data_IF_239766980628
#
_entry.id   IF_239766980628
#
_cell.length_a   1.000
_cell.length_b   1.000
_cell.length_c   1.000
_cell.angle_alpha   90.00
_cell.angle_beta   90.00
_cell.angle_gamma   90.00
#
_symmetry.space_group_name_H-M   'P 1'
#
loop_
_entity.id
_entity.type
_entity.pdbx_description
1 polymer ?
#
# COMPACT_ATOMS: atom_id res chain seq x y z
N UNK A 1 -3.61 -12.80 43.45
CA UNK A 1 -4.19 -13.04 42.29
C UNK A 1 -4.78 -11.60 41.77
N UNK A 2 -4.53 -10.61 42.15
CA UNK A 2 -4.92 -9.42 41.60
C UNK A 2 -3.69 -8.77 41.55
N UNK A 3 -2.43 -8.79 41.93
CA UNK A 3 -1.30 -7.91 41.57
C UNK A 3 -0.80 -8.77 39.86
N UNK A 4 -0.91 -9.68 39.88
CA UNK A 4 -0.10 -10.07 37.78
C UNK A 4 -1.18 -9.56 37.07
N UNK A 5 -2.12 -8.98 37.31
CA UNK A 5 -3.16 -8.50 36.43
C UNK A 5 -3.01 -6.73 35.81
N UNK A 6 -2.09 -6.13 36.92
CA UNK A 6 -1.28 -5.32 37.10
C UNK A 6 -0.25 -4.71 36.09
N UNK A 7 0.43 -5.67 36.62
CA UNK A 7 2.35 -5.98 36.20
C UNK A 7 1.68 -6.15 34.16
N UNK A 8 1.20 -7.16 34.13
CA UNK A 8 0.45 -7.63 32.82
C UNK A 8 0.13 -6.00 31.50
N UNK A 9 -0.59 -5.13 32.52
CA UNK A 9 -1.13 -3.97 31.78
C UNK A 9 -0.48 -2.68 31.50
N UNK A 10 0.82 -2.55 32.57
CA UNK A 10 2.14 -1.79 32.59
C UNK A 10 2.89 -1.93 31.61
N UNK A 11 3.51 -4.30 31.41
CA UNK A 11 4.58 -3.92 30.50
C UNK A 11 4.01 -3.67 28.85
N UNK A 12 2.74 -4.28 28.83
CA UNK A 12 1.56 -4.37 27.53
C UNK A 12 2.30 -3.07 26.78
N UNK A 13 1.59 -2.24 27.99
CA UNK A 13 1.63 -0.13 27.45
C UNK A 13 3.07 -0.22 27.14
N UNK A 14 3.70 -0.44 28.13
CA UNK A 14 5.53 0.03 27.72
C UNK A 14 5.98 -1.10 26.44
N UNK A 15 5.31 -1.77 25.62
CA UNK A 15 6.33 -2.53 24.69
C UNK A 15 5.41 -1.75 23.94
N UNK A 16 4.06 -1.46 23.89
CA UNK A 16 2.91 -0.91 23.10
C UNK A 16 3.75 0.78 22.63
N UNK A 17 4.15 1.17 23.93
CA UNK A 17 4.86 2.56 24.05
C UNK A 17 6.06 2.55 23.06
N UNK A 18 6.96 1.12 23.19
CA UNK A 18 8.83 0.72 22.59
C UNK A 18 7.99 0.62 20.93
N UNK A 19 7.20 -0.31 20.83
CA UNK A 19 6.83 -0.55 19.24
C UNK A 19 6.46 1.07 18.78
N UNK A 20 5.16 1.60 18.93
CA UNK A 20 4.93 3.12 18.68
C UNK A 20 6.41 3.96 18.42
N UNK A 21 7.33 4.01 19.28
CA UNK A 21 8.82 4.93 18.92
C UNK A 21 9.71 4.53 18.03
N UNK A 22 9.70 3.60 18.00
CA UNK A 22 10.11 2.25 16.55
C UNK A 22 9.61 2.68 15.74
N UNK A 23 7.85 2.95 15.31
CA UNK A 23 7.51 2.77 14.09
C UNK A 23 7.58 4.55 13.65
N UNK A 24 7.26 5.48 14.80
CA UNK A 24 7.93 6.49 14.56
C UNK A 24 8.89 7.06 13.69
N UNK A 25 10.26 6.72 14.34
CA UNK A 25 11.44 6.59 14.07
C UNK A 25 11.57 6.06 12.69
N UNK A 26 11.12 5.19 12.64
CA UNK A 26 11.16 4.11 10.91
C UNK A 26 10.78 5.37 10.18
N UNK A 27 9.24 5.74 10.52
CA UNK A 27 8.40 6.86 9.62
C UNK A 27 9.20 7.60 9.44
N UNK A 28 9.88 8.36 10.22
CA UNK A 28 10.26 9.52 9.99
C UNK A 28 11.48 9.39 9.02
N UNK A 29 12.77 8.72 9.27
CA UNK A 29 13.93 8.28 8.35
C UNK A 29 13.36 7.97 7.16
N UNK A 30 11.73 7.24 6.89
CA UNK A 30 11.65 6.81 5.68
C UNK A 30 10.74 8.22 4.82
N UNK A 31 10.50 9.15 5.44
CA UNK A 31 9.95 10.44 5.22
C UNK A 31 11.11 11.68 4.54
N UNK A 32 12.00 11.49 5.80
CA UNK A 32 13.15 12.20 4.97
C UNK A 32 13.97 11.47 3.56
N UNK A 33 14.46 10.04 4.02
CA UNK A 33 14.67 9.47 2.45
C UNK A 33 13.87 9.89 1.36
N UNK A 34 12.28 10.31 1.72
CA UNK A 34 11.76 10.10 0.60
C UNK A 34 11.75 11.77 -0.25
N UNK A 35 12.22 12.44 0.77
CA UNK A 35 12.61 14.19 0.34
C UNK A 35 13.50 14.33 -0.07
N UNK A 36 14.51 13.41 0.51
CA UNK A 36 15.58 13.14 -0.55
C UNK A 36 15.92 12.34 -1.91
N UNK A 37 15.09 11.77 -2.04
CA UNK A 37 14.95 10.99 -3.08
C UNK A 37 14.39 11.62 -4.07
N UNK A 38 13.74 12.63 -3.85
CA UNK A 38 12.45 13.54 -4.73
C UNK A 38 13.19 14.59 -4.93
N UNK A 39 14.20 15.19 -4.28
CA UNK A 39 15.40 16.44 -4.52
C UNK A 39 16.03 15.82 -5.35
N UNK A 40 16.69 14.38 -5.79
CA UNK A 40 17.57 14.03 -6.51
C UNK A 40 17.42 13.63 -7.92
N UNK A 41 15.53 13.29 -8.20
CA UNK A 41 15.57 13.02 -9.87
C UNK A 41 14.99 14.37 -10.42
N UNK A 42 15.72 14.41 -11.61
CA UNK A 42 15.14 15.05 -12.52
C UNK A 42 14.00 14.62 -13.25
N UNK A 43 14.07 13.45 -13.71
CA UNK A 43 12.62 12.87 -14.62
C UNK A 43 11.06 12.47 -13.48
N UNK A 44 10.48 13.35 -13.90
CA UNK A 44 9.25 13.35 -13.31
C UNK A 44 8.45 12.10 -13.61
N UNK A 45 9.00 10.91 -14.44
CA UNK A 45 8.30 9.61 -14.58
C UNK A 45 8.89 8.83 -13.65
N UNK A 46 10.24 8.72 -13.75
CA UNK A 46 11.39 8.07 -12.66
C UNK A 46 10.62 8.22 -11.27
N UNK A 47 11.05 9.87 -10.94
CA UNK A 47 10.38 10.12 -9.47
C UNK A 47 8.94 9.40 -9.39
N UNK A 48 8.08 9.27 -9.89
CA UNK A 48 6.68 8.21 -9.81
C UNK A 48 6.84 7.23 -8.82
N UNK A 49 7.93 6.53 -10.34
CA UNK A 49 8.16 4.99 -10.31
C UNK A 49 8.85 4.95 -9.23
N UNK A 50 9.81 5.47 -8.43
CA UNK A 50 10.63 5.27 -7.29
C UNK A 50 9.70 5.65 -6.13
N UNK A 51 8.78 6.78 -6.15
CA UNK A 51 8.11 7.36 -4.72
C UNK A 51 7.04 6.08 -4.69
N UNK A 52 6.38 5.25 -5.93
CA UNK A 52 5.38 4.34 -5.62
C UNK A 52 5.88 3.33 -5.37
N UNK A 53 7.30 2.74 -5.38
CA UNK A 53 7.96 1.62 -4.99
C UNK A 53 7.80 2.12 -3.54
N UNK A 54 8.11 2.88 -3.10
CA UNK A 54 9.01 3.36 -1.75
C UNK A 54 7.38 3.28 -0.50
N UNK A 55 6.36 3.49 -1.52
CA UNK A 55 5.02 3.82 -0.54
C UNK A 55 4.74 2.23 -0.07
N UNK A 56 4.83 1.13 -0.99
CA UNK A 56 4.62 0.04 -1.27
C UNK A 56 5.51 -0.58 -0.16
N UNK A 57 6.89 -0.49 0.21
CA UNK A 57 7.56 -0.60 1.13
C UNK A 57 7.22 -0.27 2.60
N UNK A 58 6.73 1.04 2.60
CA UNK A 58 5.96 1.46 3.78
C UNK A 58 4.86 0.67 4.78
N UNK A 59 3.89 0.73 3.25
CA UNK A 59 2.58 -0.38 3.90
C UNK A 59 3.17 -1.48 4.03
N UNK A 60 4.43 -2.02 3.29
CA UNK A 60 4.00 -3.07 3.93
C UNK A 60 4.70 -3.48 5.18
N UNK A 61 5.83 -3.19 5.47
CA UNK A 61 6.23 -2.61 6.99
C UNK A 61 5.11 -1.91 8.00
N UNK A 62 4.02 -1.53 7.26
CA UNK A 62 3.05 -1.08 8.85
C UNK A 62 2.21 -2.44 8.57
N UNK A 63 1.71 -2.96 7.60
CA UNK A 63 1.76 -4.36 7.33
C UNK A 63 1.74 -5.47 8.27
N UNK A 64 3.13 -5.60 8.38
CA UNK A 64 3.93 -6.87 9.27
C UNK A 64 3.96 -6.31 10.58
N UNK A 65 3.93 -5.10 10.72
CA UNK A 65 4.00 -4.56 12.14
C UNK A 65 2.54 -5.03 12.84
N UNK A 66 1.25 -4.51 12.23
CA UNK A 66 -0.14 -4.89 12.42
C UNK A 66 -0.22 -6.29 12.71
N UNK A 67 0.53 -7.35 12.22
CA UNK A 67 0.48 -8.81 12.02
C UNK A 67 0.77 -9.33 13.21
N UNK A 68 2.57 -8.55 13.13
CA UNK A 68 3.08 -9.46 14.57
C UNK A 68 2.33 -8.95 15.93
N UNK A 69 2.06 -7.55 15.91
CA UNK A 69 1.45 -7.31 16.78
C UNK A 69 -0.09 -7.66 16.85
N UNK A 70 -1.05 -7.77 16.50
CA UNK A 70 -2.35 -8.78 16.61
C UNK A 70 -1.91 -10.25 17.24
N UNK A 71 -0.83 -11.04 15.83
CA UNK A 71 -0.57 -12.44 17.00
C UNK A 71 0.22 -12.39 17.75
N UNK A 72 1.51 -11.34 18.46
CA UNK A 72 1.18 -11.50 20.03
C UNK A 72 0.46 -11.31 21.22
N UNK A 73 -0.51 -10.62 20.67
CA UNK A 73 -1.83 -10.22 21.31
C UNK A 73 -2.26 -11.03 21.53
N UNK A 74 -3.13 -12.01 20.47
CA UNK A 74 -3.72 -13.46 20.23
C UNK A 74 -3.45 -14.90 21.27
N UNK A 75 -1.41 -14.50 21.06
CA UNK A 75 -0.60 -15.18 22.12
C UNK A 75 -0.76 -15.34 23.14
N UNK A 76 -0.42 -13.80 23.78
CA UNK A 76 -0.19 -13.46 25.40
C UNK A 76 -1.28 -13.33 25.83
N UNK A 77 -2.42 -13.10 25.53
CA UNK A 77 -3.89 -12.65 25.85
C UNK A 77 -4.96 -13.67 25.80
N UNK A 78 -5.53 -14.25 26.78
CA UNK A 78 -5.67 -15.67 26.71
C UNK A 78 -7.49 -15.39 26.64
N UNK A 79 -7.84 -14.27 25.91
CA UNK A 79 -8.91 -13.93 25.57
C UNK A 79 -9.50 -13.74 24.00
N UNK A 80 -10.57 -14.63 23.58
CA UNK A 80 -11.59 -14.55 22.45
C UNK A 80 -11.93 -13.56 22.08
N UNK A 81 -10.77 -12.42 22.38
CA UNK A 81 -11.06 -10.81 21.44
C UNK A 81 -10.86 -10.87 20.26
N UNK A 82 -12.13 -10.84 20.00
CA UNK A 82 -12.78 -10.37 18.21
C UNK A 82 -11.88 -9.40 17.98
N UNK A 83 -11.59 -8.26 18.46
CA UNK A 83 -10.77 -7.22 18.40
C UNK A 83 -9.40 -7.81 17.63
N UNK A 84 -8.78 -7.99 18.50
CA UNK A 84 -7.10 -8.45 17.59
C UNK A 84 -7.20 -9.64 17.12
N UNK A 85 -8.47 -10.83 16.52
CA UNK A 85 -8.32 -11.22 15.36
C UNK A 85 -8.54 -9.87 13.91
N UNK A 86 -9.88 -9.26 14.45
CA UNK A 86 -9.65 -7.91 13.45
C UNK A 86 -7.98 -7.40 12.86
N UNK A 87 -7.46 -7.26 14.03
CA UNK A 87 -5.92 -6.41 13.96
C UNK A 87 -5.34 -7.61 12.71
N UNK A 88 -4.86 -8.75 13.05
CA UNK A 88 -4.34 -9.42 12.28
C UNK A 88 -5.08 -9.70 10.89
N UNK A 89 -6.30 -9.40 10.97
CA UNK A 89 -7.01 -9.67 9.27
C UNK A 89 -6.67 -8.50 8.53
N UNK A 90 -6.72 -7.09 9.24
CA UNK A 90 -6.04 -5.87 8.68
C UNK A 90 -4.68 -5.97 8.18
N UNK A 91 -3.78 -6.65 9.15
CA UNK A 91 -1.86 -6.64 8.77
C UNK A 91 -2.09 -7.79 7.65
N UNK A 92 -2.90 -9.06 7.85
CA UNK A 92 -3.30 -10.04 6.28
C UNK A 92 -3.54 -8.71 5.28
N UNK A 93 -4.76 -7.89 5.09
CA UNK A 93 -5.04 -6.85 3.96
C UNK A 93 -4.05 -5.80 3.26
N UNK A 94 -3.30 -5.62 4.33
CA UNK A 94 -2.03 -4.59 4.06
C UNK A 94 -1.25 -5.59 2.76
N UNK A 95 -0.15 -6.43 3.51
CA UNK A 95 0.57 -7.77 2.97
C UNK A 95 -0.21 -7.64 1.63
N UNK A 96 -1.45 -8.06 1.36
CA UNK A 96 -2.39 -8.36 0.17
C UNK A 96 -2.34 -6.82 -1.05
N UNK A 97 -2.26 -5.91 -0.24
CA UNK A 97 -2.44 -4.44 -0.89
C UNK A 97 -0.92 -4.65 -1.86
N UNK A 98 0.37 -4.94 -0.79
CA UNK A 98 1.40 -4.29 -1.07
C UNK A 98 1.77 -5.60 -1.87
N UNK A 99 1.42 -6.63 -2.14
CA UNK A 99 2.08 -7.49 -3.42
C UNK A 99 1.35 -6.81 -4.24
N UNK A 100 0.05 -6.82 -4.62
CA UNK A 100 -0.98 -6.59 -5.59
C UNK A 100 -0.02 -4.83 -5.68
N UNK A 101 0.28 -3.72 -5.42
CA UNK A 101 1.04 -2.77 -5.83
C UNK A 101 2.57 -3.36 -6.34
N UNK A 102 3.39 -4.37 -5.62
CA UNK A 102 4.26 -5.22 -6.68
C UNK A 102 4.37 -5.20 -8.31
N UNK A 103 3.06 -6.51 -7.61
CA UNK A 103 2.63 -7.00 -8.87
C UNK A 103 2.46 -5.52 -10.20
N UNK A 104 1.41 -4.57 -9.70
CA UNK A 104 1.74 -3.42 -10.89
C UNK A 104 2.94 -2.92 -11.06
N UNK A 105 3.92 -2.27 -10.19
CA UNK A 105 5.04 -1.96 -10.70
C UNK A 105 6.01 -3.13 -11.52
N UNK A 106 6.17 -4.27 -11.58
CA UNK A 106 6.74 -4.97 -12.00
C UNK A 106 6.07 -5.56 -14.13
N UNK A 107 4.86 -6.11 -13.54
CA UNK A 107 3.97 -6.28 -14.26
C UNK A 107 3.29 -5.03 -15.82
N UNK A 108 3.66 -3.70 -14.93
CA UNK A 108 3.42 -2.37 -15.64
C UNK A 108 2.26 -3.07 -16.54
N UNK A 109 0.78 -3.60 -15.92
CA UNK A 109 -0.50 -3.33 -16.60
C UNK A 109 -1.31 -2.49 -16.17
N UNK A 110 -2.01 -1.63 -16.44
CA UNK A 110 -2.96 -0.58 -16.49
C UNK A 110 -4.19 -0.87 -14.97
N UNK A 111 -4.96 -2.18 -15.50
CA UNK A 111 -5.53 -2.67 -14.65
C UNK A 111 -4.75 -2.96 -13.19
N UNK A 112 -3.93 -3.43 -13.23
CA UNK A 112 -3.05 -3.76 -11.86
C UNK A 112 -2.79 -2.75 -11.18
N UNK A 113 -2.92 -1.89 -11.46
CA UNK A 113 -2.53 -0.19 -11.01
C UNK A 113 -3.90 0.25 -10.41
N UNK A 114 -4.71 0.03 -10.97
CA UNK A 114 -6.55 0.40 -10.63
C UNK A 114 -7.06 -0.38 -9.56
N UNK A 115 -6.84 -1.72 -9.47
CA UNK A 115 -7.14 -2.71 -8.37
C UNK A 115 -6.36 -2.33 -7.24
N UNK A 116 -4.83 -1.85 -7.44
CA UNK A 116 -4.56 -1.69 -6.14
C UNK A 116 -4.73 0.07 -5.74
N UNK A 117 -5.01 0.42 -6.46
CA UNK A 117 -5.39 2.11 -6.11
C UNK A 117 -6.75 2.05 -5.11
N UNK A 118 -7.38 1.27 -6.00
CA UNK A 118 -9.00 1.01 -5.33
C UNK A 118 -8.63 0.49 -3.63
N UNK A 119 -8.15 -0.65 -3.75
CA UNK A 119 -7.63 -1.82 -2.62
C UNK A 119 -6.83 -0.84 -1.25
N UNK A 120 -6.17 0.24 -2.06
CA UNK A 120 -5.37 1.03 -0.90
C UNK A 120 -6.19 2.28 -0.63
N UNK A 121 -7.44 2.61 -1.09
CA UNK A 121 -8.20 3.35 -1.12
C UNK A 121 -9.36 2.83 -0.03
N UNK A 122 -9.80 1.84 -0.20
CA UNK A 122 -10.54 1.35 0.82
C UNK A 122 -9.32 0.99 2.01
N UNK A 123 -8.06 0.41 2.28
CA UNK A 123 -7.83 0.82 3.40
C UNK A 123 -7.75 2.52 4.07
N UNK A 124 -7.09 3.57 2.94
CA UNK A 124 -7.31 4.92 3.62
C UNK A 124 -8.33 5.35 4.34
N UNK A 125 -9.75 4.25 3.71
CA UNK A 125 -11.60 5.10 4.16
C UNK A 125 -11.49 4.12 5.54
N UNK A 126 -10.96 2.84 5.93
CA UNK A 126 -10.81 2.16 6.79
C UNK A 126 -10.38 3.00 7.93
N UNK A 127 -8.94 3.63 7.80
CA UNK A 127 -8.26 4.05 8.81
C UNK A 127 -9.03 5.57 9.12
N UNK A 128 -9.49 6.46 8.41
CA UNK A 128 -9.93 7.80 8.60
C UNK A 128 -11.47 7.32 9.25
N UNK A 129 -12.02 6.20 9.18
CA UNK A 129 -13.42 6.07 10.30
C UNK A 129 -12.50 5.40 11.20
N UNK A 130 -11.66 4.60 11.63
CA UNK A 130 -11.11 3.79 12.91
C UNK A 130 -10.56 5.65 13.63
N UNK A 131 -10.02 6.44 12.91
CA UNK A 131 -9.30 7.77 13.50
C UNK A 131 -10.11 8.27 14.06
N UNK A 132 -11.63 8.47 13.16
CA UNK A 132 -12.75 9.04 14.12
C UNK A 132 -13.33 8.83 15.24
N UNK A 133 -13.54 7.15 14.92
CA UNK A 133 -13.72 6.43 16.67
C UNK A 133 -13.04 6.23 17.71
N UNK A 134 -11.74 6.79 17.26
CA UNK A 134 -10.55 6.43 18.29
C UNK A 134 -10.15 7.75 19.15
N UNK A 135 -10.46 8.79 18.66
CA UNK A 135 -10.19 9.85 19.13
C UNK A 135 -10.89 10.62 20.35
N UNK A 136 -11.76 9.50 21.11
CA UNK A 136 -12.30 10.06 22.36
C UNK A 136 -11.64 9.43 23.07
N UNK A 137 -10.40 9.12 23.02
CA UNK A 137 -9.72 7.41 23.86
C UNK A 137 -8.09 7.61 23.79
N UNK A 138 -7.79 8.31 22.57
CA UNK A 138 -6.18 8.58 22.14
C UNK A 138 -5.69 8.92 21.26
N UNK A 139 -5.29 10.29 21.80
CA UNK A 139 -4.88 11.57 20.80
C UNK A 139 -3.44 11.00 20.28
N UNK A 140 -2.95 10.07 20.66
CA UNK A 140 -1.65 9.80 19.66
C UNK A 140 -1.43 8.48 19.27
N UNK A 141 -2.71 7.72 18.97
CA UNK A 141 -3.38 6.96 17.76
C UNK A 141 -3.63 7.34 16.20
N UNK A 142 -4.39 8.68 16.91
CA UNK A 142 -4.83 9.35 15.80
C UNK A 142 -2.96 10.27 14.79
N UNK A 143 -2.29 10.88 15.57
CA UNK A 143 -1.52 11.57 15.15
C UNK A 143 -0.43 10.63 14.64
N UNK A 144 -0.24 9.43 14.65
CA UNK A 144 0.47 8.12 14.09
C UNK A 144 -0.42 7.62 13.05
N UNK A 145 -1.48 7.74 12.90
CA UNK A 145 -2.24 7.22 11.50
C UNK A 145 -2.55 8.39 10.87
N UNK A 146 -2.39 9.14 10.55
CA UNK A 146 -2.45 10.46 9.99
C UNK A 146 -1.39 10.96 9.40
N UNK A 147 0.22 10.96 9.24
CA UNK A 147 1.14 10.46 8.30
C UNK A 147 0.99 9.12 7.37
N UNK A 148 0.54 8.00 7.96
CA UNK A 148 0.20 6.81 7.63
C UNK A 148 -0.48 7.00 6.53
N UNK A 149 -2.33 7.54 6.31
CA UNK A 149 -3.12 8.10 5.52
C UNK A 149 -2.54 9.01 4.32
N UNK A 150 -1.82 10.05 4.94
CA UNK A 150 -1.16 10.87 3.68
C UNK A 150 -0.26 10.03 2.93
N UNK A 151 0.24 9.10 3.32
CA UNK A 151 1.26 8.40 2.74
C UNK A 151 0.41 7.48 1.35
N UNK A 152 -0.55 7.04 1.78
CA UNK A 152 -1.59 6.00 0.86
C UNK A 152 -2.26 6.46 0.38
N UNK A 153 -2.70 7.88 0.34
CA UNK A 153 -3.15 8.68 -0.60
C UNK A 153 -2.47 9.26 -2.05
N UNK A 154 -0.94 9.56 -1.33
CA UNK A 154 0.37 9.30 -2.37
C UNK A 154 0.09 8.63 -3.69
N UNK A 155 -0.19 6.91 -2.49
CA UNK A 155 0.17 6.16 -3.07
C UNK A 155 -0.97 5.69 -4.19
N UNK A 156 -1.58 6.28 -3.66
CA UNK A 156 -3.54 5.85 -4.52
C UNK A 156 -3.14 7.02 -5.60
N UNK A 157 -2.79 8.52 -5.40
CA UNK A 157 -2.28 9.34 -6.71
C UNK A 157 -1.77 8.79 -7.86
N UNK A 158 -0.27 8.06 -7.01
CA UNK A 158 0.24 7.97 -8.13
C UNK A 158 0.12 6.16 -8.62
N UNK A 159 -0.59 5.95 -8.13
CA UNK A 159 -1.27 4.45 -8.74
C UNK A 159 -2.12 4.42 -9.94
N UNK A 160 -2.72 5.88 -9.94
CA UNK A 160 -3.99 5.99 -10.66
C UNK A 160 -3.32 6.97 -12.42
N UNK A 161 -2.14 7.98 -11.67
CA UNK A 161 -1.36 8.68 -12.60
C UNK A 161 -0.40 7.14 -13.50
N UNK A 162 0.32 6.63 -12.60
CA UNK A 162 1.04 5.45 -13.75
C UNK A 162 0.22 4.66 -14.40
N UNK A 163 -1.07 4.14 -13.88
CA UNK A 163 -1.94 3.64 -14.90
C UNK A 163 -2.85 4.66 -15.96
N UNK A 164 -2.57 5.81 -15.72
CA UNK A 164 -3.05 6.29 -17.21
C UNK A 164 -1.58 6.87 -17.99
N UNK A 165 -0.56 7.02 -17.74
CA UNK A 165 0.72 7.14 -18.25
C UNK A 165 0.94 5.72 -19.49
N UNK A 166 0.59 4.89 -19.00
CA UNK A 166 0.33 3.83 -19.28
C UNK A 166 -0.40 3.43 -20.63
N UNK A 167 -0.12 4.27 -22.03
CA UNK A 167 -0.78 4.11 -23.41
C UNK A 167 -1.22 2.48 -23.64
N UNK A 168 -2.50 2.76 -23.80
CA UNK A 168 -3.02 1.62 -24.29
C UNK A 168 -2.87 1.68 -25.63
N UNK A 169 -2.11 1.06 -26.67
CA UNK A 169 -2.39 0.90 -27.92
C UNK A 169 -3.65 0.36 -28.24
N UNK A 170 -4.76 1.12 -28.90
CA UNK A 170 -5.68 0.50 -29.34
C UNK A 170 -5.89 -0.82 -29.84
N UNK A 171 -6.56 -1.69 -29.38
CA UNK A 171 -6.50 -3.22 -30.04
C UNK A 171 -6.72 -2.91 -31.56
N UNK A 172 -7.02 -1.73 -31.93
CA UNK A 172 -7.47 -1.93 -34.06
C UNK A 172 -6.06 -2.06 -34.14
N UNK A 173 -4.98 -1.57 -34.46
CA UNK A 173 -3.68 -1.68 -34.91
C UNK A 173 -2.61 -2.40 -35.54
N UNK A 174 -3.66 -3.94 -34.46
CA UNK A 174 -2.75 -5.16 -34.84
C UNK A 174 -3.27 -5.56 -35.90
N UNK A 175 -4.41 -5.91 -36.21
CA UNK A 175 -5.22 -6.49 -37.49
C UNK A 175 -5.05 -5.68 -38.96
N UNK A 176 -3.98 -4.60 -38.52
CA UNK A 176 -3.90 -3.90 -40.46
C UNK A 176 -2.46 -3.85 -41.06
N UNK A 177 -2.00 -4.73 -40.18
CA UNK A 177 -0.95 -5.52 -41.12
C UNK A 177 -1.12 -7.00 -41.39
N UNK A 178 -1.81 -7.24 -42.41
CA UNK A 178 -1.25 -8.02 -43.05
C UNK A 178 -1.89 -7.36 -44.71
N UNK A 179 -0.19 -7.75 -45.32
CA UNK A 179 -0.19 -7.28 -46.38
C UNK A 179 -1.24 -7.87 -47.23
N UNK A 180 -2.10 -7.06 -47.94
CA UNK A 180 -3.37 -7.11 -48.90
C UNK A 180 -2.28 -7.30 -50.09
N UNK A 181 -1.42 -8.57 -50.55
CA UNK A 181 -0.81 -9.08 -51.83
C UNK A 181 -2.40 -9.12 -52.81
N UNK A 182 -2.75 -7.84 -52.95
CA UNK A 182 -3.67 -7.80 -54.65
C UNK A 182 -2.34 -7.23 -56.22
N UNK A 183 -2.53 -8.49 -55.74
CA UNK A 183 -2.04 -8.54 -57.84
C UNK A 183 -3.11 -9.24 -58.43
N UNK A 184 -3.66 -8.94 -58.85
CA UNK A 184 -4.29 -9.57 -59.75
C UNK A 184 -3.33 -9.15 -61.54
N UNK A 185 -2.66 -9.59 -62.15
CA UNK A 185 -2.53 -10.21 -63.38
C UNK A 185 -3.40 -10.79 -63.79
N UNK A 186 -3.85 -10.15 -64.94
CA UNK A 186 -4.81 -10.90 -65.81
C UNK A 186 -4.15 -11.43 -67.04
N UNK A 187 -5.02 -12.54 -67.50
CA UNK A 187 -4.90 -13.29 -69.21
C UNK A 187 -4.29 -12.37 -69.83
N UNK A 188 -3.39 -12.72 -70.93
CA UNK A 188 -3.72 -12.55 -72.19
C UNK A 188 -3.06 -13.54 -72.92
N UNK A 189 -3.89 -14.55 -73.73
CA UNK A 189 -3.21 -15.21 -74.80
C UNK A 189 -2.66 -14.57 -75.80
N UNK A 190 -1.35 -14.93 -76.21
CA UNK A 190 -1.15 -15.35 -77.45
C UNK A 190 0.04 -16.06 -77.66
#
# INVERSE_FOLDING_TARGET
MLDDVKVCGHNACDDFRMLYKLVLLVQQELIISMALVVGLTTKPTLCKKITFLFINIIVLLTGLLWLSYGSYMLHRVESRNVAFGTVVAIGILYVIVTIGGFLAFFKNKKILFYIYSILLLALVLWQVIFGLFSLESTLLVFIVLLPLTVIKILGVVFGFQLANEIVSLPPHLTYAQLPSESASACDSHK
#
